data_IF_143228028049
#
_entry.id   IF_143228028049
#
_cell.length_a   1.000
_cell.length_b   1.000
_cell.length_c   1.000
_cell.angle_alpha   90.00
_cell.angle_beta   90.00
_cell.angle_gamma   90.00
#
_symmetry.space_group_name_H-M   'P 1'
#
loop_
_entity.id
_entity.type
_entity.pdbx_description
1 polymer ?
#
# COMPACT_ATOMS: atom_id res chain seq x y z
N UNK A 1 -16.21 -2.80 1.68
CA UNK A 1 -17.70 -3.56 2.13
C UNK A 1 -17.86 -5.00 2.51
N UNK A 2 -19.38 -5.31 3.08
CA UNK A 2 -19.85 -6.93 2.92
C UNK A 2 -19.32 -7.85 2.25
N UNK A 3 -19.59 -8.69 1.88
CA UNK A 3 -18.93 -9.90 0.65
C UNK A 3 -20.19 -9.65 0.29
N UNK A 4 -21.32 -9.84 1.12
CA UNK A 4 -23.02 -9.58 0.22
C UNK A 4 -22.61 -8.69 -1.34
N UNK A 5 -22.34 -7.48 -0.82
CA UNK A 5 -22.38 -6.63 -1.80
C UNK A 5 -21.46 -6.84 -3.36
N UNK A 6 -21.22 -8.33 -2.97
CA UNK A 6 -20.68 -8.74 -4.91
C UNK A 6 -21.63 -9.05 -5.65
N UNK A 7 -23.00 -9.08 -5.11
CA UNK A 7 -23.87 -9.25 -5.95
C UNK A 7 -24.28 -7.67 -6.44
N UNK A 8 -23.88 -6.72 -6.58
CA UNK A 8 -24.43 -5.60 -6.65
C UNK A 8 -23.54 -5.30 -8.16
N UNK A 9 -24.59 -4.94 -8.88
CA UNK A 9 -24.00 -4.81 -10.17
C UNK A 9 -23.00 -3.37 -10.75
N UNK A 10 -22.75 -2.22 -10.33
CA UNK A 10 -21.76 -1.55 -9.88
C UNK A 10 -20.35 -1.67 -10.13
N UNK A 11 -19.76 -2.30 -8.97
CA UNK A 11 -18.58 -2.61 -9.41
C UNK A 11 -18.32 -4.15 -10.06
N UNK A 12 -19.31 -4.60 -10.64
CA UNK A 12 -19.19 -6.19 -11.03
C UNK A 12 -18.42 -6.07 -12.63
N UNK A 13 -17.19 -7.14 -12.64
CA UNK A 13 -16.06 -7.38 -13.41
C UNK A 13 -14.88 -6.37 -12.81
N UNK A 14 -15.12 -5.59 -12.14
CA UNK A 14 -13.75 -4.18 -11.64
C UNK A 14 -13.38 -4.43 -10.19
N UNK A 15 -14.25 -5.17 -9.22
CA UNK A 15 -14.07 -5.45 -7.95
C UNK A 15 -13.98 -6.88 -7.97
N UNK A 16 -13.89 -7.02 -6.37
CA UNK A 16 -13.80 -8.58 -6.33
C UNK A 16 -12.85 -9.02 -4.51
N UNK A 17 -13.58 -10.03 -4.22
CA UNK A 17 -13.64 -10.55 -2.93
C UNK A 17 -11.89 -10.89 -1.85
N UNK A 18 -11.31 -9.71 -1.35
CA UNK A 18 -10.21 -10.35 -0.51
C UNK A 18 -10.85 -10.11 0.87
N UNK A 19 -9.43 -10.78 1.51
CA UNK A 19 -9.11 -10.96 2.97
C UNK A 19 -8.49 -10.16 3.62
N UNK A 20 -8.83 -9.52 4.57
CA UNK A 20 -8.16 -8.51 5.54
C UNK A 20 -7.43 -9.84 6.93
N UNK A 21 -6.44 -9.66 6.87
CA UNK A 21 -5.87 -10.32 7.75
C UNK A 21 -5.79 -9.97 8.91
N UNK A 22 -5.63 -8.87 9.10
CA UNK A 22 -5.47 -8.11 10.73
C UNK A 22 -6.89 -8.45 11.45
N UNK A 23 -8.08 -8.36 10.64
CA UNK A 23 -9.34 -8.06 10.89
C UNK A 23 -10.05 -9.47 11.12
N UNK A 24 -9.78 -10.05 10.11
CA UNK A 24 -9.80 -11.54 9.86
C UNK A 24 -11.22 -11.87 9.50
N UNK A 25 -11.71 -10.95 8.20
CA UNK A 25 -12.79 -10.34 7.44
C UNK A 25 -12.55 -10.55 6.09
N UNK A 26 -13.53 -11.21 5.54
CA UNK A 26 -14.00 -11.01 4.07
C UNK A 26 -14.11 -9.94 3.47
N UNK A 27 -13.81 -8.95 2.47
CA UNK A 27 -14.83 -7.52 2.00
C UNK A 27 -14.82 -7.79 0.28
N UNK A 28 -15.62 -7.23 0.05
CA UNK A 28 -16.04 -6.90 -1.64
C UNK A 28 -15.42 -5.88 -1.73
N UNK A 29 -14.39 -5.51 -2.65
CA UNK A 29 -14.01 -4.23 -3.31
C UNK A 29 -12.91 -4.08 -3.86
N UNK A 30 -11.80 -3.13 -3.80
CA UNK A 30 -10.45 -3.25 -4.34
C UNK A 30 -9.57 -2.95 -3.34
N UNK A 31 -8.06 -3.13 -3.54
CA UNK A 31 -7.39 -3.02 -3.01
C UNK A 31 -6.23 -1.52 -3.42
N UNK A 32 -5.96 -1.28 -2.85
CA UNK A 32 -5.11 -0.01 -3.01
C UNK A 32 -3.55 -0.36 -2.43
N UNK A 33 -2.69 0.03 -3.93
CA UNK A 33 -0.85 -0.64 -3.26
C UNK A 33 -1.03 0.93 -3.63
N UNK A 34 -0.01 1.55 -2.26
CA UNK A 34 0.72 2.60 -2.51
C UNK A 34 2.69 2.48 -2.62
N UNK A 35 2.96 3.32 -2.87
CA UNK A 35 4.75 3.42 -2.56
C UNK A 35 4.90 4.90 -1.57
N UNK A 36 5.01 5.32 -0.58
CA UNK A 36 5.25 6.22 0.58
C UNK A 36 6.64 6.20 0.40
N UNK A 37 7.18 7.80 0.68
CA UNK A 37 9.05 8.22 0.99
C UNK A 37 9.15 8.22 2.48
N UNK A 38 10.15 7.91 2.92
CA UNK A 38 10.37 8.25 4.11
C UNK A 38 10.06 9.10 4.84
N UNK A 39 10.11 10.03 4.56
CA UNK A 39 9.26 11.27 4.90
C UNK A 39 7.86 11.41 4.67
N UNK A 40 6.99 10.59 4.52
CA UNK A 40 5.42 10.02 4.59
C UNK A 40 4.53 10.66 3.26
N UNK A 41 5.35 11.27 1.74
CA UNK A 41 4.48 11.30 1.01
C UNK A 41 3.89 10.03 0.37
N UNK A 42 2.78 10.17 -0.20
CA UNK A 42 2.45 9.18 -1.30
C UNK A 42 3.11 9.55 -2.58
N UNK A 43 3.71 8.85 -3.06
CA UNK A 43 5.31 8.98 -4.29
C UNK A 43 3.43 8.38 -5.43
N UNK A 44 3.06 7.12 -5.39
CA UNK A 44 2.32 6.34 -6.42
C UNK A 44 1.27 5.77 -5.64
N UNK A 45 0.10 5.61 -6.71
CA UNK A 45 -0.59 4.28 -6.20
C UNK A 45 -1.28 3.35 -7.48
N UNK A 46 -1.74 2.45 -7.19
CA UNK A 46 -2.11 1.36 -7.82
C UNK A 46 -3.65 1.06 -7.32
N UNK A 47 -4.86 0.62 -8.20
CA UNK A 47 -6.10 0.12 -7.39
C UNK A 47 -6.48 -0.83 -8.29
N UNK A 48 -6.20 -2.26 -7.45
CA UNK A 48 -6.44 -3.13 -8.32
C UNK A 48 -7.96 -3.79 -7.56
N UNK A 49 -8.85 -4.90 -8.04
CA UNK A 49 -8.97 -6.00 -7.31
C UNK A 49 -8.57 -6.80 -6.05
N UNK A 50 -9.79 -6.78 -5.24
CA UNK A 50 -9.16 -6.68 -3.52
C UNK A 50 -8.63 -8.29 -3.61
N UNK A 51 -8.64 -9.27 -4.94
CA UNK A 51 -7.92 -10.89 -4.68
C UNK A 51 -6.51 -10.42 -5.48
N UNK A 52 -6.25 -9.21 -6.01
CA UNK A 52 -4.49 -8.96 -6.72
C UNK A 52 -3.27 -9.43 -5.23
N UNK A 53 -2.62 -10.46 -5.64
CA UNK A 53 -1.72 -9.99 -4.61
C UNK A 53 -0.66 -8.96 -4.68
N UNK A 54 -0.20 -8.11 -3.69
CA UNK A 54 0.52 -7.15 -3.24
C UNK A 54 2.21 -7.10 -4.17
N UNK A 55 2.60 -8.68 -4.17
CA UNK A 55 4.16 -8.08 -4.92
C UNK A 55 3.56 -7.91 -6.23
N UNK A 56 2.67 -8.60 -7.22
CA UNK A 56 2.19 -8.46 -8.28
C UNK A 56 2.73 -6.88 -8.58
N UNK A 57 1.84 -5.91 -8.06
CA UNK A 57 1.64 -4.48 -8.53
C UNK A 57 2.95 -3.66 -8.61
N UNK A 58 3.72 -4.17 -7.40
CA UNK A 58 4.83 -3.65 -6.65
C UNK A 58 5.90 -2.80 -7.96
N UNK A 59 6.47 -4.02 -8.72
CA UNK A 59 7.00 -4.04 -10.19
C UNK A 59 6.82 -2.19 -10.71
N UNK A 60 5.12 -2.45 -11.26
CA UNK A 60 4.47 -1.68 -11.73
C UNK A 60 4.82 -0.18 -11.33
N UNK A 61 4.52 -0.18 -9.98
CA UNK A 61 4.11 0.91 -9.26
C UNK A 61 5.93 1.66 -8.50
N UNK A 62 6.69 0.60 -9.12
CA UNK A 62 8.09 0.77 -8.99
C UNK A 62 8.94 1.76 -10.11
N UNK A 63 8.43 1.23 -11.45
CA UNK A 63 8.81 1.86 -12.44
C UNK A 63 7.95 2.88 -12.83
N UNK A 64 6.95 3.23 -12.15
CA UNK A 64 6.16 4.68 -12.55
C UNK A 64 6.79 5.75 -11.45
N UNK A 65 7.15 5.41 -9.98
CA UNK A 65 7.72 6.58 -8.79
C UNK A 65 8.88 6.93 -8.97
N UNK A 66 9.76 6.20 -9.74
CA UNK A 66 11.29 6.13 -9.19
C UNK A 66 11.56 6.69 -8.35
N UNK A 67 12.01 5.95 -7.40
CA UNK A 67 12.00 6.87 -5.84
C UNK A 67 13.44 6.70 -6.22
N UNK A 68 13.96 7.91 -5.63
CA UNK A 68 15.47 8.20 -5.31
C UNK A 68 15.96 7.44 -4.14
N UNK A 69 15.55 6.93 -3.60
CA UNK A 69 16.03 5.96 -2.29
C UNK A 69 15.80 4.46 -3.13
N UNK A 70 17.62 3.89 -2.35
CA UNK A 70 17.91 2.61 -3.59
C UNK A 70 16.88 1.17 -2.27
N UNK A 71 16.40 1.66 -0.97
CA UNK A 71 15.50 0.73 -0.41
C UNK A 71 14.43 0.98 -0.58
N UNK A 72 13.79 -0.10 -0.88
CA UNK A 72 11.80 -0.33 -0.60
C UNK A 72 11.45 -1.51 0.68
N UNK A 73 10.93 -0.71 1.64
CA UNK A 73 11.05 -1.35 2.59
C UNK A 73 9.32 -2.48 2.70
N UNK A 74 9.19 -3.14 2.60
CA UNK A 74 8.06 -4.11 2.90
C UNK A 74 7.72 -5.09 3.86
N UNK A 75 6.91 -5.31 3.89
CA UNK A 75 6.18 -6.19 4.84
C UNK A 75 6.24 -7.63 4.42
N UNK A 76 5.85 -8.98 5.29
CA UNK A 76 6.40 -10.50 5.38
C UNK A 76 5.40 -11.03 3.97
N UNK A 77 4.33 -10.19 3.70
CA UNK A 77 3.57 -10.07 2.34
C UNK A 77 3.70 -9.93 1.19
N UNK A 78 5.36 -9.92 1.17
CA UNK A 78 5.97 -9.25 -0.41
C UNK A 78 7.16 -10.43 -0.34
N UNK A 79 6.68 -11.70 0.37
CA UNK A 79 7.90 -12.11 0.28
C UNK A 79 7.90 -13.23 -1.27
N UNK A 80 8.90 -13.31 -2.12
CA UNK A 80 9.02 -13.39 -3.41
C UNK A 80 10.29 -13.49 -4.11
N UNK A 81 11.26 -14.75 -4.49
CA UNK A 81 12.76 -14.46 -4.64
C UNK A 81 12.57 -13.69 -6.25
N UNK A 82 11.27 -13.66 -7.14
CA UNK A 82 10.99 -13.32 -8.22
C UNK A 82 11.07 -11.72 -8.01
N UNK A 83 10.29 -11.29 -7.03
CA UNK A 83 9.95 -9.70 -6.54
C UNK A 83 11.16 -9.42 -5.94
N UNK A 84 11.97 -9.81 -5.58
CA UNK A 84 13.59 -9.20 -4.89
C UNK A 84 14.67 -9.13 -6.42
N UNK A 85 14.45 -9.89 -7.11
CA UNK A 85 15.62 -10.09 -8.35
C UNK A 85 14.93 -9.38 -9.33
N UNK A 86 13.55 -9.13 -9.70
CA UNK A 86 13.27 -7.86 -10.54
C UNK A 86 13.77 -6.53 -9.97
N UNK A 87 13.36 -6.35 -8.65
CA UNK A 87 13.60 -4.65 -8.11
C UNK A 87 15.43 -4.60 -7.68
N UNK A 88 15.83 -5.84 -7.47
CA UNK A 88 17.66 -5.56 -7.53
C UNK A 88 17.99 -5.37 -9.10
N UNK A 89 17.23 -5.60 -10.13
CA UNK A 89 17.59 -5.58 -11.74
C UNK A 89 17.57 -3.95 -12.02
N UNK A 90 16.34 -3.44 -11.17
CA UNK A 90 16.24 -2.05 -11.42
C UNK A 90 16.77 -1.05 -10.27
N UNK A 91 18.09 -1.82 -9.59
CA UNK A 91 18.45 -0.83 -8.85
C UNK A 91 18.40 -0.68 -7.31
N UNK A 92 17.22 -1.34 -7.38
CA UNK A 92 16.38 -1.13 -5.17
C UNK A 92 17.04 -2.60 -5.06
N UNK A 93 16.71 -2.08 -3.23
CA UNK A 93 17.58 -3.63 -2.45
C UNK A 93 15.70 -3.48 -1.82
N UNK A 94 15.05 -4.79 -1.83
CA UNK A 94 14.18 -4.91 -1.37
C UNK A 94 14.32 -5.33 0.12
N UNK A 95 13.73 -4.99 1.46
CA UNK A 95 14.10 -4.99 2.87
C UNK A 95 13.12 -5.48 3.60
N UNK A 96 13.12 -6.08 3.99
CA UNK A 96 11.75 -6.58 4.98
C UNK A 96 12.36 -6.96 6.41
N UNK A 97 11.77 -7.17 7.52
CA UNK A 97 11.90 -7.67 8.81
C UNK A 97 12.10 -8.94 8.83
N UNK A 98 12.79 -9.35 9.44
CA UNK A 98 12.72 -10.85 9.94
C UNK A 98 11.67 -10.89 11.17
N UNK A 99 11.08 -12.26 11.53
CA UNK A 99 10.66 -12.64 12.41
C UNK A 99 11.16 -12.95 13.35
N UNK A 100 10.72 -12.52 14.57
CA UNK A 100 11.44 -12.59 15.78
C UNK A 100 12.11 -13.87 16.24
N UNK A 101 11.86 -15.07 15.98
CA UNK A 101 11.95 -16.76 15.50
C UNK A 101 13.21 -16.85 14.79
N UNK A 102 13.42 -16.06 13.57
CA UNK A 102 14.35 -16.43 12.94
C UNK A 102 15.80 -16.21 13.20
N UNK A 103 17.13 -16.51 12.47
CA UNK A 103 18.18 -16.76 13.31
C UNK A 103 18.75 -14.87 12.58
N UNK A 104 19.53 -14.54 13.38
CA UNK A 104 19.84 -13.32 13.07
C UNK A 104 19.09 -11.97 12.94
N UNK A 105 17.95 -12.16 13.24
CA UNK A 105 16.96 -11.65 13.27
C UNK A 105 17.09 -10.06 14.13
N UNK A 106 17.98 -9.90 15.10
CA UNK A 106 18.29 -8.84 15.57
C UNK A 106 19.65 -8.22 15.23
N UNK A 107 20.21 -9.21 14.22
CA UNK A 107 21.42 -8.33 13.21
C UNK A 107 20.34 -7.29 11.98
N UNK A 108 19.74 -8.14 11.90
CA UNK A 108 18.61 -7.88 10.28
C UNK A 108 18.18 -6.52 10.31
N UNK A 109 17.53 -6.70 11.65
CA UNK A 109 16.17 -5.80 11.97
C UNK A 109 16.92 -4.36 12.52
N UNK A 110 17.12 -3.77 11.55
CA UNK A 110 17.85 -2.48 11.91
C UNK A 110 16.53 -1.34 12.27
N UNK A 111 17.23 -0.84 13.59
CA UNK A 111 15.74 0.18 14.52
C UNK A 111 15.81 1.65 13.45
N UNK A 112 16.33 2.01 12.34
CA UNK A 112 16.11 3.13 11.95
C UNK A 112 14.98 2.57 10.99
N UNK A 113 15.36 1.43 9.94
CA UNK A 113 14.74 0.66 9.21
C UNK A 113 13.24 0.37 9.43
N UNK A 114 13.15 0.09 10.86
CA UNK A 114 11.65 -0.86 11.29
C UNK A 114 10.78 0.56 11.81
N UNK A 115 12.03 1.59 11.93
CA UNK A 115 11.08 2.84 12.79
C UNK A 115 10.08 3.35 11.59
N UNK A 116 11.21 3.73 10.32
CA UNK A 116 10.31 4.07 9.04
C UNK A 116 9.39 3.17 8.47
N UNK A 117 9.66 1.93 8.60
CA UNK A 117 8.41 0.94 8.36
C UNK A 117 7.04 1.35 9.39
N UNK A 118 7.15 1.56 10.45
CA UNK A 118 6.10 1.56 11.45
C UNK A 118 5.33 2.96 11.09
N UNK A 119 5.87 4.13 10.78
CA UNK A 119 5.51 5.18 10.18
C UNK A 119 4.46 4.97 9.44
N UNK A 120 4.43 4.02 8.02
CA UNK A 120 3.83 3.79 6.91
C UNK A 120 2.00 3.45 7.68
N UNK A 121 2.14 2.95 8.60
CA UNK A 121 0.85 2.21 9.39
C UNK A 121 0.06 3.72 9.63
N UNK A 122 0.68 4.65 10.34
CA UNK A 122 0.09 6.06 10.70
C UNK A 122 -0.46 6.64 9.39
N UNK A 123 0.81 6.88 8.30
CA UNK A 123 0.53 7.30 7.23
C UNK A 123 -0.85 6.70 6.54
N UNK A 124 -1.22 4.95 6.56
CA UNK A 124 -2.66 4.67 5.91
C UNK A 124 -3.41 4.98 6.76
N UNK A 125 -3.45 5.02 7.89
CA UNK A 125 -4.28 5.72 9.10
C UNK A 125 -4.76 7.01 8.96
N UNK A 126 -3.79 7.99 8.54
CA UNK A 126 -4.18 9.24 8.01
C UNK A 126 -5.11 9.25 7.02
N UNK A 127 -4.61 8.72 5.97
CA UNK A 127 -4.84 8.83 4.42
C UNK A 127 -6.74 7.79 4.31
N UNK A 128 -6.73 7.06 5.36
CA UNK A 128 -8.31 6.79 6.00
C UNK A 128 -9.22 7.50 6.69
N UNK A 129 -8.62 8.81 7.30
CA UNK A 129 -8.98 9.79 8.05
C UNK A 129 -10.37 10.88 6.64
N UNK A 130 -9.28 10.73 5.81
CA UNK A 130 -9.49 11.57 4.45
C UNK A 130 -10.46 10.46 3.11
N UNK A 131 -11.31 9.56 4.41
CA UNK A 131 -11.81 8.63 3.48
C UNK A 131 -11.31 7.72 2.23
N UNK A 132 -10.21 7.64 2.07
CA UNK A 132 -9.97 6.24 1.38
C UNK A 132 -10.27 4.75 1.52
N UNK A 133 -10.95 4.54 2.84
CA UNK A 133 -11.52 3.24 3.19
C UNK A 133 -12.81 3.38 2.48
N UNK A 134 -13.67 4.14 3.32
CA UNK A 134 -15.16 4.44 3.43
C UNK A 134 -15.57 5.05 2.06
N UNK A 135 -15.11 5.12 0.81
CA UNK A 135 -15.44 5.18 -0.40
C UNK A 135 -16.71 4.92 -0.93
N UNK A 136 -17.52 5.92 -0.70
CA UNK A 136 -19.33 5.51 -0.57
C UNK A 136 -19.31 5.91 -2.47
N UNK A 137 -18.56 5.54 -3.42
CA UNK A 137 -18.68 6.08 -4.47
C UNK A 137 -19.90 4.59 -5.40
N UNK A 138 -20.51 5.57 -6.68
CA UNK A 138 -21.57 4.82 -6.98
C UNK A 138 -21.17 4.24 -8.73
N UNK A 139 -19.89 4.76 -9.03
CA UNK A 139 -19.36 4.02 -9.57
C UNK A 139 -17.45 3.75 -9.67
N UNK A 140 -16.53 3.36 -10.63
CA UNK A 140 -16.04 3.02 -10.96
C UNK A 140 -15.18 4.72 -11.04
N UNK A 141 -15.31 4.93 -12.24
CA UNK A 141 -14.44 6.66 -12.03
C UNK A 141 -14.70 7.25 -10.80
N UNK A 142 -15.75 7.57 -10.00
CA UNK A 142 -15.87 8.32 -9.15
C UNK A 142 -15.77 7.55 -7.83
N UNK A 143 -14.95 6.33 -7.70
CA UNK A 143 -14.26 5.77 -6.81
C UNK A 143 -13.12 6.23 -6.64
N UNK A 144 -12.49 6.06 -8.37
CA UNK A 144 -11.17 6.58 -8.42
C UNK A 144 -10.90 8.22 -7.98
N UNK A 145 -11.78 8.69 -8.40
CA UNK A 145 -11.40 10.53 -8.97
C UNK A 145 -11.53 11.06 -7.06
N UNK A 146 -12.31 10.06 -6.16
CA UNK A 146 -12.30 10.22 -4.85
C UNK A 146 -11.27 10.18 -3.57
N UNK A 147 -10.67 8.66 -4.39
CA UNK A 147 -9.22 8.51 -3.87
C UNK A 147 -8.46 9.51 -4.24
N UNK A 148 -7.99 9.55 -5.11
CA UNK A 148 -7.17 10.66 -5.96
C UNK A 148 -6.99 12.05 -4.90
N UNK A 149 -8.79 12.49 -5.02
CA UNK A 149 -8.83 13.64 -3.99
C UNK A 149 -8.26 13.42 -2.39
N UNK A 150 -8.37 12.28 -1.88
CA UNK A 150 -8.30 11.69 -0.85
C UNK A 150 -6.48 11.82 -0.64
N UNK A 151 -5.72 11.31 -1.43
CA UNK A 151 -4.26 11.13 -1.95
C UNK A 151 -3.70 12.88 -2.13
N UNK A 152 -4.25 13.66 -2.63
CA UNK A 152 -3.98 14.91 -2.73
C UNK A 152 -4.28 16.01 -1.07
N UNK A 153 -4.98 15.52 -0.53
CA UNK A 153 -5.30 16.16 0.84
C UNK A 153 -4.21 15.56 1.62
N UNK A 154 -4.40 14.54 1.51
CA UNK A 154 -3.31 14.27 1.95
C UNK A 154 -2.10 14.53 2.37
N UNK A 155 -1.42 14.65 1.18
CA UNK A 155 0.05 15.27 0.50
C UNK A 155 0.17 16.48 0.80
N UNK A 156 -1.57 17.22 0.82
CA UNK A 156 -1.31 18.71 0.78
C UNK A 156 -1.30 18.64 2.15
N UNK A 157 -1.76 17.74 3.43
CA UNK A 157 -1.94 18.21 4.77
C UNK A 157 -0.03 18.24 5.55
N UNK A 158 0.67 17.09 4.57
CA UNK A 158 1.50 16.75 5.25
C UNK A 158 2.82 18.05 4.63
N UNK A 159 2.68 18.28 3.47
CA UNK A 159 3.30 19.55 3.21
C UNK A 159 3.01 20.84 4.25
N UNK A 160 2.25 20.90 4.81
CA UNK A 160 1.58 22.44 4.95
C UNK A 160 2.04 22.37 6.42
N UNK A 161 2.42 20.62 7.03
CA UNK A 161 2.88 20.86 8.62
C UNK A 161 4.65 20.78 8.45
N UNK A 162 5.05 20.56 7.72
CA UNK A 162 6.79 20.41 7.47
C UNK A 162 6.89 22.03 7.26
N UNK A 163 6.07 23.45 6.27
CA UNK A 163 6.35 24.44 6.52
C UNK A 163 5.86 25.58 7.85
N UNK A 164 5.20 24.44 9.17
CA UNK A 164 4.89 25.51 10.00
C UNK A 164 5.85 25.14 11.32
#
# INVERSE_FOLDING_TARGET
QPVRNYRVKIFRGVADIGYKATKKVYYYGFKVHAIVSDDGYLLNYAVTKASVHDAKETVELMINAHPANHYLLGDEGYLGKNLATNLKRMGYVLWMPYRKTMQGARRHNDHQLMAIRRSIESDFSLLSYYNAENNRARSPVGFQQRLEIAILAYNMAYCLERFN
#
